data_IF_979759185069
#
_entry.id   IF_979759185069
#
_cell.length_a   1.000
_cell.length_b   1.000
_cell.length_c   1.000
_cell.angle_alpha   90.00
_cell.angle_beta   90.00
_cell.angle_gamma   90.00
#
_symmetry.space_group_name_H-M   'P 1'
#
loop_
_entity.id
_entity.type
_entity.pdbx_description
1 polymer ?
#
# COMPACT_ATOMS: atom_id res chain seq x y z
N UNK A 1 -17.85 -23.42 12.87
CA UNK A 1 -16.47 -22.95 13.34
C UNK A 1 -15.96 -23.39 12.01
N UNK A 2 -14.75 -22.14 12.02
CA UNK A 2 -13.68 -22.05 10.21
C UNK A 2 -13.46 -23.13 10.48
N UNK A 3 -12.54 -24.30 10.34
CA UNK A 3 -11.62 -25.02 9.72
C UNK A 3 -10.58 -24.61 9.28
N UNK A 4 -9.17 -24.38 10.27
CA UNK A 4 -7.43 -23.56 9.81
C UNK A 4 -7.24 -25.05 9.39
N UNK A 5 -6.44 -24.20 8.38
CA UNK A 5 -5.77 -25.47 8.03
C UNK A 5 -3.80 -24.63 7.97
N UNK A 6 -2.71 -25.10 8.02
CA UNK A 6 -1.78 -25.09 8.11
C UNK A 6 -1.18 -24.92 6.75
N UNK A 7 -0.05 -23.59 6.17
CA UNK A 7 0.49 -23.71 5.36
C UNK A 7 1.24 -25.06 4.37
N UNK A 8 1.69 -25.29 5.18
CA UNK A 8 2.29 -26.71 4.40
C UNK A 8 1.27 -27.80 4.36
N UNK A 9 -0.17 -28.08 5.00
CA UNK A 9 -1.47 -29.03 4.51
C UNK A 9 -1.49 -28.51 3.38
N UNK A 10 -1.46 -26.59 2.84
CA UNK A 10 -2.50 -26.59 1.84
C UNK A 10 -1.24 -26.58 0.59
N UNK A 11 -0.17 -26.32 1.17
CA UNK A 11 1.35 -26.59 0.13
C UNK A 11 1.16 -28.51 -0.84
N UNK A 12 1.60 -28.99 0.43
CA UNK A 12 1.06 -30.77 0.16
C UNK A 12 -0.01 -31.07 -0.52
N UNK A 13 -1.55 -30.26 -0.29
CA UNK A 13 -2.62 -31.03 -0.85
C UNK A 13 -2.71 -30.62 -2.44
N UNK A 14 -1.97 -29.12 -2.83
CA UNK A 14 -1.53 -28.69 -4.14
C UNK A 14 -1.14 -29.41 -4.67
N UNK A 15 0.24 -30.30 -4.28
CA UNK A 15 1.27 -31.15 -4.88
C UNK A 15 0.77 -32.37 -5.21
N UNK A 16 0.00 -32.83 -4.60
CA UNK A 16 -0.39 -33.93 -4.61
C UNK A 16 -1.51 -33.89 -6.02
N UNK A 17 -2.16 -32.79 -6.34
CA UNK A 17 -3.11 -32.84 -7.55
C UNK A 17 -1.40 -32.56 -8.69
N UNK A 18 -0.84 -31.14 -8.43
CA UNK A 18 0.14 -30.72 -9.64
C UNK A 18 1.13 -31.62 -10.10
N UNK A 19 1.93 -32.10 -9.18
CA UNK A 19 3.14 -32.92 -8.99
C UNK A 19 2.73 -34.28 -9.37
N UNK A 20 1.80 -35.06 -8.87
CA UNK A 20 1.40 -36.22 -8.62
C UNK A 20 0.29 -36.41 -9.42
N UNK A 21 -0.30 -35.68 -10.13
CA UNK A 21 -1.39 -35.92 -11.18
C UNK A 21 -2.59 -36.52 -10.50
N UNK A 22 -3.30 -36.37 -9.64
CA UNK A 22 -4.34 -36.98 -8.78
C UNK A 22 -5.31 -36.55 -9.10
N UNK A 23 -6.70 -36.60 -9.19
CA UNK A 23 -7.92 -35.61 -9.24
C UNK A 23 -8.13 -35.22 -8.20
N UNK A 24 -8.92 -33.65 -7.93
CA UNK A 24 -8.76 -32.86 -7.46
C UNK A 24 -9.98 -34.03 -6.24
N UNK A 25 -11.43 -34.72 -6.67
CA UNK A 25 -11.98 -35.45 -5.72
C UNK A 25 -11.20 -36.47 -4.48
N UNK A 26 -10.05 -37.46 -5.50
CA UNK A 26 -9.69 -38.37 -4.86
C UNK A 26 -8.54 -37.95 -3.49
N UNK A 27 -7.98 -36.94 -3.76
CA UNK A 27 -6.89 -35.72 -3.06
C UNK A 27 -8.26 -35.46 -2.06
N UNK A 28 -9.37 -34.87 -2.39
CA UNK A 28 -10.29 -34.46 -1.00
C UNK A 28 -10.22 -35.33 -0.57
N UNK A 29 -10.64 -36.28 -0.66
CA UNK A 29 -11.20 -37.76 -0.07
C UNK A 29 -10.31 -37.94 0.69
N UNK A 30 -8.73 -38.50 0.27
CA UNK A 30 -7.61 -39.00 1.14
C UNK A 30 -7.25 -38.01 2.14
N UNK A 31 -7.29 -36.86 1.88
CA UNK A 31 -7.24 -35.60 3.02
C UNK A 31 -8.39 -35.37 4.08
N UNK A 32 -9.53 -36.12 3.41
CA UNK A 32 -10.77 -35.38 4.67
C UNK A 32 -11.34 -33.71 4.38
N UNK A 33 -11.05 -33.73 3.62
CA UNK A 33 -11.36 -31.75 2.71
C UNK A 33 -12.19 -31.68 1.58
N UNK A 34 -12.96 -30.76 1.88
CA UNK A 34 -14.09 -30.22 0.71
C UNK A 34 -13.39 -30.15 -0.45
N UNK A 35 -13.83 -30.96 -1.92
CA UNK A 35 -13.40 -30.72 -3.24
C UNK A 35 -13.14 -29.49 -3.22
N UNK A 36 -14.07 -28.47 -3.40
CA UNK A 36 -14.03 -27.22 -3.58
C UNK A 36 -13.28 -26.22 -2.82
N UNK A 37 -12.75 -26.32 -1.86
CA UNK A 37 -11.53 -25.95 -1.33
C UNK A 37 -10.29 -25.77 -1.70
N UNK A 38 -9.91 -27.26 -2.08
CA UNK A 38 -8.71 -27.78 -2.79
C UNK A 38 -9.13 -27.15 -4.00
N UNK A 39 -9.88 -27.29 -4.92
CA UNK A 39 -10.07 -26.53 -6.55
C UNK A 39 -9.51 -24.86 -5.94
N UNK A 40 -9.74 -24.33 -5.17
CA UNK A 40 -9.24 -23.01 -4.88
C UNK A 40 -8.40 -22.53 -4.41
N UNK A 41 -8.06 -23.48 -3.76
CA UNK A 41 -6.06 -23.72 -3.57
C UNK A 41 -5.47 -24.40 -4.81
N UNK A 42 -5.27 -24.89 -5.09
CA UNK A 42 -4.92 -25.38 -6.43
C UNK A 42 -4.57 -24.40 -7.48
N UNK A 43 -6.14 -23.94 -8.04
CA UNK A 43 -5.86 -22.93 -8.83
C UNK A 43 -4.94 -21.43 -8.35
N UNK A 44 -5.66 -21.04 -7.03
CA UNK A 44 -4.68 -20.10 -6.22
C UNK A 44 -2.86 -20.53 -6.63
N UNK A 45 -2.68 -21.43 -6.29
CA UNK A 45 -1.46 -21.84 -6.40
C UNK A 45 -0.80 -22.26 -7.80
N UNK A 46 -1.10 -22.31 -8.71
CA UNK A 46 -0.59 -22.24 -9.93
C UNK A 46 -0.80 -20.82 -10.61
N UNK A 47 -1.21 -20.18 -9.62
CA UNK A 47 -1.08 -18.33 -10.64
C UNK A 47 0.28 -18.02 -9.56
N UNK A 48 0.23 -18.23 -8.27
CA UNK A 48 1.06 -17.92 -7.17
C UNK A 48 2.56 -18.64 -6.60
N UNK A 49 2.29 -20.12 -6.95
CA UNK A 49 3.03 -21.01 -6.19
C UNK A 49 2.45 -20.73 -4.83
N UNK A 50 3.81 -20.97 -4.12
CA UNK A 50 3.81 -21.32 -2.33
C UNK A 50 2.93 -20.02 -1.67
N UNK A 51 3.85 -18.79 -2.41
CA UNK A 51 3.11 -17.73 -1.44
C UNK A 51 1.96 -16.89 -1.69
N UNK A 52 1.21 -18.24 -2.00
CA UNK A 52 -0.22 -17.93 -1.84
C UNK A 52 -0.60 -17.81 -0.64
N UNK A 53 0.15 -19.16 0.20
CA UNK A 53 -0.68 -19.27 1.52
C UNK A 53 0.11 -18.75 2.81
N UNK A 54 0.27 -17.36 2.66
CA UNK A 54 0.57 -16.28 3.50
C UNK A 54 -0.98 -16.45 4.68
N UNK A 55 -0.21 -16.60 5.61
CA UNK A 55 -1.15 -16.80 7.21
C UNK A 55 -2.15 -15.70 7.05
N UNK A 56 -3.36 -15.94 7.70
CA UNK A 56 -3.80 -14.51 8.02
C UNK A 56 -2.83 -13.31 8.76
N UNK A 57 -3.48 -11.98 7.73
CA UNK A 57 -2.48 -11.08 8.12
C UNK A 57 -1.47 -10.92 7.57
N UNK A 58 -0.90 -11.39 6.64
CA UNK A 58 0.46 -11.16 6.02
C UNK A 58 0.25 -11.15 4.82
N UNK A 59 0.39 -9.77 4.77
CA UNK A 59 0.21 -9.52 2.90
C UNK A 59 1.38 -9.74 2.17
N UNK A 60 1.34 -10.43 0.81
CA UNK A 60 2.22 -10.79 -0.28
C UNK A 60 3.31 -9.77 0.14
N UNK A 61 4.63 -10.39 -0.07
CA UNK A 61 5.52 -8.93 -0.19
C UNK A 61 5.77 -7.84 -1.28
N UNK A 62 5.09 -8.98 -2.47
CA UNK A 62 4.51 -7.70 -3.58
C UNK A 62 4.06 -7.03 -3.77
N UNK A 63 2.63 -7.68 -2.59
CA UNK A 63 1.63 -6.23 -2.61
C UNK A 63 2.47 -5.52 -1.84
N UNK A 64 2.78 -5.74 -0.80
CA UNK A 64 3.75 -4.86 0.09
C UNK A 64 4.31 -3.61 -0.41
N UNK A 65 5.39 -4.06 -1.39
CA UNK A 65 6.13 -3.29 -2.35
C UNK A 65 5.26 -2.63 -3.07
N UNK A 66 4.27 -2.92 -4.44
CA UNK A 66 3.47 -2.40 -4.80
C UNK A 66 2.73 -1.18 -4.06
N UNK A 67 2.17 -1.70 -2.71
CA UNK A 67 1.68 -0.86 -1.95
C UNK A 67 2.23 0.61 -1.61
N UNK A 68 3.66 0.29 -1.03
CA UNK A 68 4.86 1.17 -1.00
C UNK A 68 5.26 2.18 -1.66
N UNK A 69 5.11 1.30 -3.21
CA UNK A 69 5.28 2.29 -4.79
C UNK A 69 4.25 3.35 -4.91
N UNK A 70 2.72 2.78 -4.83
CA UNK A 70 1.73 3.44 -4.81
C UNK A 70 2.12 4.53 -3.84
N UNK A 71 1.86 4.60 -2.31
CA UNK A 71 2.20 5.39 -2.20
C UNK A 71 3.09 6.51 -1.86
N UNK A 72 4.27 6.34 -2.25
CA UNK A 72 5.74 6.89 -2.57
C UNK A 72 4.77 7.94 -3.81
N UNK A 73 4.15 7.33 -4.92
CA UNK A 73 3.87 7.67 -5.90
C UNK A 73 2.83 9.14 -5.79
N UNK A 74 1.49 8.33 -5.11
CA UNK A 74 0.32 9.22 -4.57
C UNK A 74 1.28 10.77 -3.21
N UNK A 75 1.84 10.75 -2.90
CA UNK A 75 3.10 11.60 -2.21
C UNK A 75 3.81 12.25 -3.42
N UNK A 76 4.36 11.65 -3.85
CA UNK A 76 5.32 12.78 -4.79
C UNK A 76 4.61 13.15 -6.04
N UNK A 77 3.12 12.85 -6.09
CA UNK A 77 2.24 13.46 -7.15
C UNK A 77 2.14 14.70 -7.10
N UNK A 78 1.40 14.66 -5.33
CA UNK A 78 1.13 15.82 -4.57
C UNK A 78 1.85 16.76 -4.46
N UNK A 79 3.34 16.30 -4.09
CA UNK A 79 4.94 17.34 -3.86
C UNK A 79 4.72 18.26 -5.30
N UNK A 80 4.63 17.37 -6.52
CA UNK A 80 4.97 18.12 -7.73
C UNK A 80 3.39 19.40 -7.91
N UNK A 81 2.44 18.56 -7.72
CA UNK A 81 1.35 19.90 -7.88
C UNK A 81 1.49 20.86 -6.90
N UNK A 82 2.01 20.83 -5.59
CA UNK A 82 1.85 21.98 -4.88
C UNK A 82 3.41 22.98 -5.26
N UNK A 83 4.60 22.32 -5.75
CA UNK A 83 5.65 22.60 -6.41
C UNK A 83 4.95 23.91 -7.43
N UNK A 84 4.34 23.17 -8.44
CA UNK A 84 3.71 23.68 -9.87
C UNK A 84 3.11 25.36 -9.43
N UNK A 85 2.15 24.75 -8.50
CA UNK A 85 1.56 26.14 -7.44
C UNK A 85 2.63 27.15 -6.90
N UNK A 86 3.40 26.72 -6.79
CA UNK A 86 4.24 27.55 -5.90
C UNK A 86 5.75 28.10 -6.79
N UNK A 87 5.86 27.88 -8.02
CA UNK A 87 6.99 28.15 -8.96
C UNK A 87 7.57 29.45 -8.95
N UNK A 88 6.93 30.33 -8.68
CA UNK A 88 7.16 31.79 -8.65
C UNK A 88 7.38 32.01 -7.25
N UNK A 89 7.32 31.50 -5.80
CA UNK A 89 7.24 31.94 -5.22
C UNK A 89 8.50 31.30 -3.95
N UNK A 90 8.88 30.20 -4.83
CA UNK A 90 10.51 29.34 -4.33
C UNK A 90 11.12 30.35 -4.02
N UNK A 91 12.42 31.34 -4.97
CA UNK A 91 12.79 32.01 -4.22
C UNK A 91 12.44 33.73 -3.35
N UNK A 92 11.65 33.58 -3.02
CA UNK A 92 11.12 34.94 -1.99
C UNK A 92 11.71 34.33 -0.61
N UNK A 93 11.44 35.80 -0.24
CA UNK A 93 11.75 35.52 1.42
C UNK A 93 11.20 34.29 2.35
N UNK A 94 11.43 33.39 3.06
CA UNK A 94 10.44 33.01 4.13
C UNK A 94 9.00 33.29 4.26
N UNK A 95 9.31 34.87 4.69
CA UNK A 95 7.99 34.99 5.31
C UNK A 95 6.88 35.09 4.18
N UNK A 96 7.46 35.61 2.60
CA UNK A 96 6.68 35.86 1.89
C UNK A 96 5.93 33.91 1.53
N UNK A 97 6.81 33.04 1.29
CA UNK A 97 6.46 31.70 0.86
C UNK A 97 5.81 31.04 2.48
N UNK A 98 5.69 31.60 3.38
CA UNK A 98 4.36 31.08 4.47
C UNK A 98 3.12 32.14 4.11
N UNK A 99 3.32 33.60 3.64
CA UNK A 99 1.82 33.86 3.46
C UNK A 99 1.20 33.26 2.04
N UNK A 100 1.96 32.94 0.71
CA UNK A 100 1.47 31.91 -0.16
C UNK A 100 0.93 31.20 0.30
N UNK A 101 1.42 30.17 1.38
CA UNK A 101 1.47 28.64 1.25
C UNK A 101 0.11 28.58 2.69
N UNK A 102 -0.43 29.91 2.88
CA UNK A 102 -1.84 30.25 3.97
C UNK A 102 -3.01 30.76 3.12
N UNK A 103 -2.54 31.39 1.98
CA UNK A 103 -3.83 32.01 0.97
C UNK A 103 -4.04 30.52 0.03
N UNK A 104 -2.86 29.97 -0.87
CA UNK A 104 -2.80 29.26 -1.99
C UNK A 104 -3.27 27.88 -1.95
N UNK A 105 -2.42 27.18 -0.61
CA UNK A 105 -2.64 25.64 -0.15
C UNK A 105 -3.10 25.30 1.26
N UNK A 106 -4.28 25.42 1.37
CA UNK A 106 -5.43 25.48 2.36
C UNK A 106 -5.84 23.55 1.85
N UNK A 107 -5.72 23.31 1.08
CA UNK A 107 -6.26 21.77 0.59
C UNK A 107 -5.35 20.69 0.97
N UNK A 108 -3.61 21.30 0.78
CA UNK A 108 -2.85 20.55 1.04
C UNK A 108 -2.42 20.90 2.72
N UNK A 109 -2.12 19.60 3.44
CA UNK A 109 -1.41 19.26 4.31
C UNK A 109 -0.45 19.66 4.47
N UNK A 110 0.26 20.92 5.89
CA UNK A 110 0.91 21.71 6.09
C UNK A 110 2.04 21.52 6.25
N UNK A 111 2.80 19.66 6.34
CA UNK A 111 4.06 19.05 6.62
C UNK A 111 4.25 19.26 5.18
N UNK A 112 3.46 18.49 4.44
CA UNK A 112 4.37 18.73 2.65
C UNK A 112 4.34 20.02 2.00
N UNK A 113 3.11 20.89 2.52
CA UNK A 113 3.52 22.57 1.86
C UNK A 113 5.24 23.00 2.33
N UNK A 114 5.38 22.93 4.01
CA UNK A 114 6.50 22.87 4.10
C UNK A 114 7.44 22.08 3.54
N UNK A 115 7.68 21.39 3.39
CA UNK A 115 8.40 20.49 2.69
C UNK A 115 9.27 21.09 1.54
N UNK A 116 7.89 21.46 0.55
CA UNK A 116 7.86 21.43 -0.72
C UNK A 116 8.60 23.07 -1.19
N UNK A 117 8.36 24.04 -0.37
CA UNK A 117 8.61 25.10 -0.04
C UNK A 117 10.25 25.73 0.38
N UNK A 118 10.46 24.41 1.44
CA UNK A 118 11.97 24.74 2.02
C UNK A 118 11.66 25.85 3.24
N UNK A 119 10.61 25.31 3.68
CA UNK A 119 10.44 25.67 5.08
C UNK A 119 10.64 25.11 6.35
N UNK A 120 10.68 25.14 7.91
CA UNK A 120 10.45 24.21 8.81
C UNK A 120 8.70 24.37 9.47
N UNK A 121 8.47 23.47 9.93
CA UNK A 121 7.17 23.36 10.67
C UNK A 121 7.30 24.76 11.43
N UNK A 122 7.89 24.77 12.59
CA UNK A 122 7.70 25.39 13.87
C UNK A 122 8.09 26.61 13.14
N UNK A 123 9.07 27.17 11.96
CA UNK A 123 8.85 28.16 11.55
C UNK A 123 7.33 28.63 11.29
N UNK A 124 7.10 27.93 9.90
CA UNK A 124 5.86 28.37 9.47
C UNK A 124 4.60 28.62 10.83
N UNK A 125 4.57 28.09 11.80
CA UNK A 125 3.31 28.15 12.52
C UNK A 125 4.10 29.40 13.52
N UNK A 126 5.51 29.49 13.77
CA UNK A 126 5.88 31.02 14.66
C UNK A 126 5.14 32.36 13.35
N UNK A 127 5.40 32.23 12.20
CA UNK A 127 5.24 33.14 11.35
C UNK A 127 3.74 33.74 10.99
N UNK A 128 3.33 32.34 10.91
CA UNK A 128 1.89 32.25 10.90
C UNK A 128 0.69 33.28 11.21
N UNK A 129 0.65 34.55 10.85
CA UNK A 129 -0.57 35.27 11.17
C UNK A 129 -2.05 34.70 10.55
N UNK A 130 -2.93 35.07 12.15
CA UNK A 130 -4.43 34.54 11.37
C UNK A 130 -4.77 35.16 10.27
N UNK A 131 -5.24 34.94 9.21
CA UNK A 131 -5.49 35.85 8.25
C UNK A 131 -6.52 36.64 8.80
N UNK A 132 -6.60 37.67 9.10
CA UNK A 132 -8.20 38.51 8.77
C UNK A 132 -8.82 38.36 7.92
N UNK A 133 -9.99 38.11 7.95
CA UNK A 133 -11.46 37.64 7.04
C UNK A 133 -11.58 38.92 6.30
#
# INVERSE_FOLDING_TARGET
MHKTYSKEFKVKACEMVLKDGMKHAEAAERLGINKILLYQWTSAYEINGEKVFVGKGHQRAEDAELRKRRKENAELKMENEILRKCNSILCEKPDRRVRFAQKELKEYPVSKVCKVLGISRSYYYKVRKPTEE
#
